data_IF_382572093454
#
_entry.id   IF_382572093454
#
_cell.length_a   1.000
_cell.length_b   1.000
_cell.length_c   1.000
_cell.angle_alpha   90.00
_cell.angle_beta   90.00
_cell.angle_gamma   90.00
#
_symmetry.space_group_name_H-M   'P 1'
#
loop_
_entity.id
_entity.type
_entity.pdbx_description
1 polymer ?
#
# COMPACT_ATOMS: atom_id res chain seq x y z
N UNK A 1 -6.68 -20.23 -7.97
CA UNK A 1 -5.47 -18.49 -9.28
C UNK A 1 -5.95 -17.61 -9.09
N UNK A 2 -6.05 -16.81 -7.80
CA UNK A 2 -6.57 -15.51 -8.09
C UNK A 2 -5.63 -14.59 -9.10
N UNK A 3 -6.06 -13.77 -9.63
CA UNK A 3 -5.29 -12.58 -10.36
C UNK A 3 -4.43 -11.89 -9.92
N UNK A 4 -4.60 -11.60 -8.34
CA UNK A 4 -3.69 -11.16 -7.52
C UNK A 4 -2.70 -11.74 -6.85
N UNK A 5 -2.89 -13.02 -6.90
CA UNK A 5 -1.89 -14.51 -6.75
C UNK A 5 -0.29 -14.17 -8.20
N UNK A 6 -0.95 -14.08 -9.19
CA UNK A 6 -0.49 -14.05 -10.33
C UNK A 6 0.48 -12.75 -10.66
N UNK A 7 -0.38 -11.97 -10.34
CA UNK A 7 0.41 -10.34 -10.58
C UNK A 7 1.08 -9.56 -9.43
N UNK A 8 0.94 -10.39 -8.40
CA UNK A 8 1.79 -9.85 -7.00
C UNK A 8 2.34 -10.87 -6.32
N UNK A 9 1.63 -11.63 -5.79
CA UNK A 9 1.97 -13.24 -5.22
C UNK A 9 3.04 -13.74 -5.91
N UNK A 10 3.54 -13.92 -6.86
CA UNK A 10 4.17 -14.46 -7.57
C UNK A 10 5.91 -13.87 -7.39
N UNK A 11 5.52 -12.49 -7.37
CA UNK A 11 6.84 -11.42 -7.73
C UNK A 11 7.63 -11.70 -6.22
N UNK A 12 6.97 -11.86 -5.08
CA UNK A 12 7.45 -12.27 -3.62
C UNK A 12 7.32 -13.57 -3.04
N UNK A 13 7.08 -14.23 -3.99
CA UNK A 13 7.47 -15.62 -3.86
C UNK A 13 5.95 -16.46 -2.70
N UNK A 14 5.11 -15.47 -2.35
CA UNK A 14 3.86 -16.08 -1.67
C UNK A 14 3.20 -17.21 -2.00
N UNK A 15 2.85 -17.83 -1.29
CA UNK A 15 1.94 -19.02 -1.70
C UNK A 15 0.33 -18.12 -1.99
N UNK A 16 -0.89 -18.93 -2.65
CA UNK A 16 -1.83 -18.80 -3.53
C UNK A 16 -3.05 -18.33 -1.56
N UNK A 17 -2.61 -18.84 -1.00
CA UNK A 17 -3.30 -18.65 0.60
C UNK A 17 -2.48 -17.18 1.01
N UNK A 18 -1.11 -17.27 1.17
CA UNK A 18 -0.54 -15.65 1.76
C UNK A 18 -1.19 -14.14 0.66
N UNK A 19 -1.22 -14.76 -0.35
CA UNK A 19 -1.77 -14.04 -1.75
C UNK A 19 -2.97 -13.43 -1.47
N UNK A 20 -4.50 -14.55 -1.05
CA UNK A 20 -5.90 -14.54 -0.80
C UNK A 20 -5.64 -13.76 0.55
N UNK A 21 -4.90 -13.64 1.26
CA UNK A 21 -5.06 -13.15 2.94
C UNK A 21 -4.55 -11.70 2.57
N UNK A 22 -3.35 -11.49 2.02
CA UNK A 22 -2.75 -9.80 1.67
C UNK A 22 -3.63 -9.66 1.25
N UNK A 23 -4.43 -9.74 -0.26
CA UNK A 23 -5.22 -9.66 -1.19
C UNK A 23 -7.01 -8.40 -0.02
N UNK A 24 -7.29 -9.38 0.43
CA UNK A 24 -8.35 -9.13 1.73
C UNK A 24 -8.65 -8.36 2.63
N UNK A 25 -7.04 -8.30 2.96
CA UNK A 25 -6.41 -7.13 4.47
C UNK A 25 -6.32 -5.88 3.62
N UNK A 26 -5.91 -6.01 1.98
CA UNK A 26 -5.48 -4.50 1.67
C UNK A 26 -7.12 -3.83 1.64
N UNK A 27 -8.33 -4.84 0.62
CA UNK A 27 -9.18 -4.61 0.94
C UNK A 27 -10.00 -3.68 1.99
N UNK A 28 -9.47 -4.69 3.23
CA UNK A 28 -9.97 -4.16 4.70
C UNK A 28 -9.66 -2.95 4.63
N UNK A 29 -8.04 -2.74 4.69
CA UNK A 29 -7.72 -1.06 4.73
C UNK A 29 -7.79 -0.07 4.47
N UNK A 30 -8.38 0.07 2.86
CA UNK A 30 -8.69 0.68 2.29
C UNK A 30 -10.19 1.07 2.54
N UNK A 31 -11.13 0.13 3.47
CA UNK A 31 -12.36 0.44 4.19
C UNK A 31 -12.30 1.05 5.16
N UNK A 32 -11.28 0.76 5.63
CA UNK A 32 -10.97 1.62 7.19
C UNK A 32 -10.59 3.04 7.31
N UNK A 33 -9.87 3.02 5.91
CA UNK A 33 -8.96 4.18 5.29
C UNK A 33 -10.29 5.44 5.38
N UNK A 34 -11.35 5.02 4.56
CA UNK A 34 -12.20 5.28 3.55
C UNK A 34 -13.46 6.17 4.76
N UNK A 35 -13.54 4.97 5.85
CA UNK A 35 -14.94 5.31 7.39
C UNK A 35 -13.99 6.26 8.19
N UNK A 36 -12.83 6.06 8.27
CA UNK A 36 -11.58 7.29 9.39
C UNK A 36 -12.25 8.72 9.18
N UNK A 37 -12.50 9.09 10.38
CA UNK A 37 -12.83 11.29 10.46
C UNK A 37 -11.62 11.58 10.62
N UNK A 38 -10.49 11.17 11.25
CA UNK A 38 -9.37 12.20 11.35
C UNK A 38 -8.00 11.71 10.30
N UNK A 39 -8.07 11.26 9.55
CA UNK A 39 -7.07 10.72 8.18
C UNK A 39 -5.93 11.72 8.12
N UNK A 40 -6.06 12.78 8.61
CA UNK A 40 -5.47 13.94 8.32
C UNK A 40 -4.80 13.53 9.83
N UNK A 41 -4.54 13.25 10.77
CA UNK A 41 -4.14 12.89 12.14
C UNK A 41 -2.65 12.52 11.89
N UNK A 42 -1.56 12.61 12.91
CA UNK A 42 -0.73 12.17 12.61
C UNK A 42 -0.57 10.33 13.59
N UNK A 43 -1.36 10.51 13.65
CA UNK A 43 -1.57 9.48 15.56
C UNK A 43 -2.23 8.26 14.18
N UNK A 44 -3.08 8.87 13.55
CA UNK A 44 -4.05 7.46 12.55
C UNK A 44 -2.79 7.35 11.65
N UNK A 45 -2.24 8.29 11.10
CA UNK A 45 -1.16 7.51 9.96
C UNK A 45 -0.13 6.94 10.39
N UNK A 46 0.26 7.08 11.40
CA UNK A 46 0.79 6.32 12.03
C UNK A 46 0.30 4.90 12.33
N UNK A 47 -0.78 4.39 12.90
CA UNK A 47 -1.56 2.92 13.20
C UNK A 47 -1.93 2.20 11.57
N UNK A 48 -2.78 3.41 10.51
CA UNK A 48 -2.63 3.01 9.53
C UNK A 48 -1.43 2.43 8.68
N UNK A 49 -0.24 3.38 8.84
CA UNK A 49 0.74 2.61 8.01
C UNK A 49 1.73 1.17 8.80
N UNK A 50 1.04 1.00 10.26
CA UNK A 50 1.81 -0.06 11.14
C UNK A 50 0.99 -1.11 10.62
N UNK A 51 -0.23 -1.26 10.93
CA UNK A 51 -1.64 -2.07 9.91
C UNK A 51 -1.06 -2.40 8.16
N UNK A 52 -0.80 -1.31 7.86
CA UNK A 52 -0.35 -2.34 6.28
C UNK A 52 0.85 -3.01 6.27
N UNK A 53 1.90 -2.63 7.15
CA UNK A 53 3.17 -3.14 7.51
C UNK A 53 3.02 -4.48 7.93
N UNK A 54 2.36 -4.79 8.91
CA UNK A 54 2.34 -5.86 9.84
C UNK A 54 1.10 -6.89 8.86
N UNK A 55 0.51 -6.32 8.18
CA UNK A 55 -0.39 -7.14 6.88
C UNK A 55 0.84 -7.54 6.23
N UNK A 56 1.26 -6.45 5.12
CA UNK A 56 2.14 -8.17 4.51
C UNK A 56 3.40 -8.52 4.96
N UNK A 57 4.04 -8.07 5.99
CA UNK A 57 4.82 -9.16 6.45
C UNK A 57 4.32 -10.25 7.26
N UNK A 58 3.48 -10.64 7.99
CA UNK A 58 2.14 -11.87 8.69
C UNK A 58 2.20 -12.80 6.77
N UNK A 59 1.65 -12.15 5.99
CA UNK A 59 1.63 -12.49 4.76
C UNK A 59 2.88 -13.26 3.89
N UNK A 60 4.13 -12.96 4.30
CA UNK A 60 5.60 -13.39 4.23
C UNK A 60 6.14 -12.56 3.12
N UNK A 61 6.04 -10.93 3.18
CA UNK A 61 6.58 -10.23 2.27
C UNK A 61 7.60 -9.79 3.29
N UNK A 62 8.80 -9.38 2.93
CA UNK A 62 9.45 -9.06 3.97
C UNK A 62 10.27 -7.48 4.23
N UNK A 63 10.25 -6.79 4.78
CA UNK A 63 10.02 -5.53 5.06
C UNK A 63 10.83 -4.53 4.31
N UNK A 64 12.62 -5.21 3.74
CA UNK A 64 12.83 -4.56 2.59
C UNK A 64 11.97 -4.64 1.19
N UNK A 65 11.16 -5.53 1.40
CA UNK A 65 10.55 -5.42 -0.13
C UNK A 65 9.36 -4.76 -0.19
N UNK A 66 9.23 -4.26 1.03
CA UNK A 66 7.20 -3.11 0.75
C UNK A 66 7.61 -2.16 -0.31
N UNK A 67 8.91 -1.55 -0.43
CA UNK A 67 9.43 -0.67 -0.96
C UNK A 67 8.57 -1.17 -2.60
N UNK A 68 9.61 -2.49 -2.75
CA UNK A 68 8.73 -2.36 -4.17
C UNK A 68 7.30 -3.34 -4.54
N UNK A 69 6.76 -3.63 -3.16
CA UNK A 69 4.96 -4.42 -3.12
C UNK A 69 4.40 -2.72 -3.30
N UNK A 70 4.94 -1.91 -2.80
CA UNK A 70 4.00 -0.60 -2.82
C UNK A 70 4.38 0.01 -4.47
N UNK A 71 5.24 0.04 -4.89
CA UNK A 71 5.30 0.11 -6.47
C UNK A 71 4.45 -0.46 -7.39
N UNK A 72 4.27 -1.79 -6.87
CA UNK A 72 3.77 -3.10 -7.68
C UNK A 72 2.74 -2.86 -7.57
N UNK A 73 2.10 -2.48 -6.35
CA UNK A 73 0.45 -2.01 -6.35
C UNK A 73 -0.03 -0.86 -6.77
N UNK A 74 0.93 0.21 -7.22
CA UNK A 74 0.74 1.59 -7.73
C UNK A 74 0.04 1.26 -9.02
N UNK A 75 0.77 0.37 -9.79
CA UNK A 75 0.18 -0.16 -10.94
C UNK A 75 -0.76 -1.00 -11.13
N UNK A 76 -0.92 -1.53 -9.76
CA UNK A 76 -2.56 -2.38 -10.19
C UNK A 76 -3.72 -1.25 -10.41
N UNK A 77 -4.74 -1.86 -11.20
CA UNK A 77 -5.91 -0.49 -11.33
C UNK A 77 -6.43 -0.74 -10.00
N UNK A 78 -6.82 -2.34 -9.33
CA UNK A 78 -7.62 -2.56 -8.19
C UNK A 78 -7.45 -1.76 -6.80
N UNK A 79 -5.94 -1.83 -6.82
CA UNK A 79 -4.81 -1.07 -5.18
C UNK A 79 -4.37 -0.01 -5.32
N UNK A 80 -4.23 0.59 -6.64
CA UNK A 80 -3.69 2.01 -6.91
C UNK A 80 -4.16 3.18 -5.66
N UNK A 81 -5.37 2.56 -5.21
CA UNK A 81 -6.06 3.82 -4.81
C UNK A 81 -5.65 3.83 -3.22
N UNK A 82 -5.38 2.56 -2.64
CA UNK A 82 -4.56 2.13 -1.30
C UNK A 82 -3.36 2.63 -1.01
N UNK A 83 -2.15 2.41 -2.33
CA UNK A 83 -0.77 3.20 -2.08
C UNK A 83 -1.34 5.19 -2.04
N UNK A 84 -2.05 5.35 -2.97
CA UNK A 84 -2.60 6.66 -2.20
C UNK A 84 -2.31 7.14 -0.60
N UNK A 85 -2.92 6.13 -0.15
CA UNK A 85 -3.38 5.96 1.37
C UNK A 85 -1.82 5.52 1.82
N UNK A 86 -1.29 5.09 1.52
CA UNK A 86 -0.31 4.33 2.85
C UNK A 86 0.93 5.59 2.52
N UNK A 87 0.97 5.57 1.24
CA UNK A 87 2.78 6.56 1.27
C UNK A 87 2.94 7.77 1.86
N UNK A 88 1.25 8.25 2.11
CA UNK A 88 1.10 9.80 2.85
C UNK A 88 0.97 9.55 3.84
N UNK A 89 0.30 8.11 4.28
CA UNK A 89 0.41 7.85 6.03
C UNK A 89 1.53 7.93 6.85
N UNK A 90 2.17 6.87 5.09
CA UNK A 90 4.13 6.62 6.01
C UNK A 90 4.39 8.31 6.36
N UNK A 91 4.28 9.01 5.01
CA UNK A 91 5.35 10.34 4.96
C UNK A 91 4.64 11.52 6.55
N UNK A 92 3.45 11.41 6.87
CA UNK A 92 2.38 11.67 7.71
C UNK A 92 3.31 11.17 9.37
N UNK A 93 3.22 10.16 9.53
CA UNK A 93 4.04 9.39 10.84
C UNK A 93 5.29 9.80 10.84
N UNK A 94 5.66 10.09 9.94
CA UNK A 94 7.15 10.49 10.09
C UNK A 94 8.42 9.75 9.47
N UNK A 95 8.28 9.08 8.47
CA UNK A 95 9.09 7.84 8.07
C UNK A 95 10.05 9.15 6.87
N UNK A 96 10.55 7.84 6.26
CA UNK A 96 11.51 8.30 5.55
C UNK A 96 11.39 8.96 3.83
N UNK A 97 11.14 9.92 3.51
CA UNK A 97 10.70 10.76 2.32
C UNK A 97 11.30 9.62 1.17
N UNK A 98 12.49 9.01 1.71
CA UNK A 98 13.24 8.66 0.02
C UNK A 98 12.70 7.03 -0.09
N UNK A 99 12.17 6.86 0.90
CA UNK A 99 11.47 5.59 0.78
C UNK A 99 10.06 5.03 -0.07
N UNK A 100 9.72 5.91 -0.18
CA UNK A 100 8.76 5.85 -1.14
C UNK A 100 8.74 7.03 -2.81
N UNK A 101 9.72 7.62 -2.45
CA UNK A 101 10.24 8.96 -3.34
C UNK A 101 9.72 8.72 -4.84
N UNK A 102 9.72 7.32 -5.29
CA UNK A 102 9.79 7.62 -6.80
C UNK A 102 8.01 7.18 -7.03
N UNK A 103 7.45 6.20 -6.00
CA UNK A 103 6.28 6.16 -6.02
C UNK A 103 5.08 7.51 -5.78
N UNK A 104 5.67 8.34 -4.90
CA UNK A 104 5.36 9.53 -4.64
C UNK A 104 5.28 10.19 -5.78
N UNK A 105 6.77 10.39 -5.98
CA UNK A 105 6.51 11.42 -7.67
C UNK A 105 5.81 11.22 -8.95
N UNK A 106 5.44 9.69 -9.20
CA UNK A 106 4.64 8.81 -10.32
C UNK A 106 3.02 9.22 -9.72
N UNK A 107 2.73 9.31 -7.95
CA UNK A 107 1.04 9.77 -7.69
C UNK A 107 1.29 11.43 -8.33
N UNK A 108 2.19 12.15 -7.80
CA UNK A 108 1.80 13.79 -8.14
C UNK A 108 2.16 13.67 -8.95
N UNK A 109 2.88 13.47 -10.10
CA UNK A 109 2.48 13.44 -11.69
C UNK A 109 1.15 12.88 -12.36
N UNK A 110 0.73 12.11 -11.46
CA UNK A 110 -0.49 11.27 -12.49
C UNK A 110 -1.48 12.70 -12.49
N UNK A 111 -1.44 12.98 -11.08
CA UNK A 111 -2.24 14.10 -10.47
C UNK A 111 -2.37 15.69 -10.76
N UNK A 112 -1.33 15.91 -11.75
CA UNK A 112 -1.12 16.60 -12.46
C UNK A 112 -1.38 16.85 -13.95
N UNK A 113 -1.01 15.73 -14.73
CA UNK A 113 -1.54 15.33 -16.08
C UNK A 113 -3.46 15.15 -15.96
N UNK A 114 -3.80 14.66 -14.41
CA UNK A 114 -5.43 14.55 -14.52
C UNK A 114 -6.33 16.18 -13.90
N UNK A 115 -5.15 17.10 -14.23
CA UNK A 115 -5.25 18.90 -13.71
C UNK A 115 -6.12 19.11 -15.50
N UNK A 116 -7.54 19.47 -15.89
CA UNK A 116 -7.70 20.30 -16.90
C UNK A 116 -7.20 21.01 -17.43
#
# INVERSE_FOLDING_TARGET
MSEFYKEVGTLFGQTELQSADLERGLVRLVQEFKAASEVGSRDFSSQFYQKFEQLVTQNGIMETEVEALVNVLYFSDDHQQLVTFVVPSYYNAGGDRAQFADTYQLMMDDVQQAAP
#
